data_IF_263342519596
#
_entry.id   IF_263342519596
#
_cell.length_a   1.000
_cell.length_b   1.000
_cell.length_c   1.000
_cell.angle_alpha   90.00
_cell.angle_beta   90.00
_cell.angle_gamma   90.00
#
_symmetry.space_group_name_H-M   'P 1'
#
loop_
_entity.id
_entity.type
_entity.pdbx_description
1 polymer ?
#
# COMPACT_ATOMS: atom_id res chain seq x y z
N UNK A 1 43.62 22.13 -49.31
CA UNK A 1 43.50 21.03 -48.47
C UNK A 1 42.43 20.75 -48.45
N UNK A 2 42.25 19.34 -49.51
CA UNK A 2 40.69 18.52 -49.26
C UNK A 2 40.77 17.37 -48.57
N UNK A 3 40.20 17.63 -47.48
CA UNK A 3 39.72 16.25 -46.59
C UNK A 3 38.96 15.53 -47.54
N UNK A 4 39.10 14.07 -47.74
CA UNK A 4 38.68 13.28 -48.65
C UNK A 4 37.41 12.70 -47.76
N UNK A 5 36.01 12.58 -48.50
CA UNK A 5 35.10 12.31 -47.80
C UNK A 5 35.29 11.26 -46.75
N UNK A 6 36.26 9.78 -47.10
CA UNK A 6 36.40 8.68 -45.59
C UNK A 6 37.22 9.74 -44.73
N UNK A 7 38.01 10.51 -44.58
CA UNK A 7 38.30 10.94 -43.77
C UNK A 7 37.75 11.55 -42.95
N UNK A 8 36.75 12.38 -42.70
CA UNK A 8 35.81 13.03 -42.19
C UNK A 8 34.71 11.92 -41.75
N UNK A 9 34.84 10.71 -42.38
CA UNK A 9 33.88 9.79 -41.62
C UNK A 9 34.04 8.86 -40.75
N UNK A 10 35.72 8.39 -40.93
CA UNK A 10 36.32 7.92 -39.73
C UNK A 10 36.40 8.76 -38.31
N UNK A 11 36.78 10.11 -38.44
CA UNK A 11 36.74 11.51 -37.54
C UNK A 11 35.29 11.00 -36.67
N UNK A 12 34.21 11.04 -37.88
CA UNK A 12 33.13 11.14 -36.80
C UNK A 12 32.22 9.38 -35.98
N UNK A 13 33.14 8.46 -36.66
CA UNK A 13 32.62 6.97 -35.71
C UNK A 13 33.71 7.52 -34.89
N UNK A 14 34.71 7.43 -35.17
CA UNK A 14 35.91 7.44 -33.62
C UNK A 14 35.45 8.43 -32.43
N UNK A 15 35.03 9.54 -33.13
CA UNK A 15 33.86 10.92 -31.83
C UNK A 15 32.78 9.86 -31.25
N UNK A 16 32.23 9.12 -32.47
CA UNK A 16 30.53 8.57 -31.75
C UNK A 16 31.29 7.61 -30.95
N UNK A 17 32.44 6.59 -30.87
CA UNK A 17 32.82 5.31 -29.95
C UNK A 17 33.32 5.77 -28.61
N UNK A 18 33.73 7.02 -28.51
CA UNK A 18 34.20 7.65 -27.31
C UNK A 18 32.70 8.37 -26.18
N UNK A 19 31.53 8.26 -27.47
CA UNK A 19 30.30 8.92 -26.49
C UNK A 19 29.76 7.39 -26.15
N UNK A 20 30.02 6.14 -26.00
CA UNK A 20 29.10 4.85 -25.73
C UNK A 20 29.68 3.95 -25.08
N UNK A 21 31.08 4.33 -24.71
CA UNK A 21 31.95 3.61 -23.51
C UNK A 21 32.25 4.46 -22.09
N UNK A 22 31.05 5.17 -22.17
CA UNK A 22 31.13 6.08 -20.91
C UNK A 22 29.79 5.50 -20.04
N UNK A 23 29.73 4.53 -19.21
CA UNK A 23 29.71 3.94 -17.73
C UNK A 23 30.25 2.43 -17.69
N UNK A 24 31.08 2.30 -17.87
CA UNK A 24 31.92 1.45 -16.91
C UNK A 24 31.96 1.24 -15.54
N UNK A 25 31.41 0.48 -14.82
CA UNK A 25 31.54 -0.04 -13.55
C UNK A 25 31.93 0.99 -12.01
N UNK A 26 30.47 0.82 -11.35
CA UNK A 26 30.44 0.96 -9.89
C UNK A 26 28.74 1.37 -9.68
N UNK A 27 28.20 0.55 -8.90
CA UNK A 27 28.72 -1.10 -7.86
C UNK A 27 27.76 -1.88 -7.75
N UNK A 28 28.30 -3.54 -8.07
CA UNK A 28 27.55 -4.17 -6.98
C UNK A 28 27.56 -4.05 -5.95
N UNK A 29 26.16 -2.63 -5.76
CA UNK A 29 26.13 -2.79 -4.54
C UNK A 29 25.57 -4.02 -4.06
N UNK A 30 26.20 -4.83 -3.05
CA UNK A 30 25.59 -6.15 -2.26
C UNK A 30 24.23 -5.22 -1.79
N UNK A 31 23.11 -6.23 -2.40
CA UNK A 31 21.87 -5.70 -1.71
C UNK A 31 22.65 -6.30 0.10
N UNK A 32 22.84 -5.08 0.59
CA UNK A 32 22.58 -4.81 1.75
C UNK A 32 20.88 -5.09 2.31
N UNK A 33 21.15 -7.29 2.64
CA UNK A 33 19.49 -7.07 2.75
C UNK A 33 18.81 -6.11 3.65
N UNK A 34 18.06 -5.34 3.54
CA UNK A 34 17.06 -4.42 3.92
C UNK A 34 17.80 -4.49 5.45
N UNK A 35 18.81 -3.58 6.04
CA UNK A 35 19.23 -3.73 7.39
C UNK A 35 18.19 -4.33 8.24
N UNK A 36 18.35 -5.42 8.66
CA UNK A 36 17.64 -6.27 9.61
C UNK A 36 17.25 -5.30 10.32
N UNK A 37 15.60 -4.64 10.94
CA UNK A 37 15.46 -3.72 11.53
C UNK A 37 16.06 -4.02 13.25
N UNK A 38 16.77 -3.13 13.84
CA UNK A 38 16.97 -3.63 15.39
C UNK A 38 15.83 -3.93 16.19
N UNK A 39 15.94 -4.97 16.58
CA UNK A 39 14.79 -5.32 17.66
C UNK A 39 13.83 -4.28 18.43
N UNK A 40 13.08 -4.07 18.20
CA UNK A 40 12.12 -3.12 18.80
C UNK A 40 12.01 -3.20 20.86
N UNK A 41 12.64 -2.04 20.88
CA UNK A 41 13.01 -1.91 22.41
C UNK A 41 12.18 -1.45 23.78
N UNK A 42 11.67 -0.76 22.67
CA UNK A 42 10.10 -0.26 23.13
C UNK A 42 8.52 -0.17 22.16
N UNK A 43 7.54 -0.07 22.82
CA UNK A 43 6.41 -0.20 22.65
C UNK A 43 5.97 0.86 20.99
N UNK A 44 6.67 2.14 21.46
CA UNK A 44 6.90 2.90 20.32
C UNK A 44 7.84 2.54 18.89
N UNK A 45 8.70 1.51 19.39
CA UNK A 45 9.34 0.98 18.49
C UNK A 45 8.73 0.08 17.45
N UNK A 46 7.99 -0.75 18.21
CA UNK A 46 7.11 -1.84 18.13
C UNK A 46 5.76 -1.54 17.08
N UNK A 47 5.42 -0.49 17.23
CA UNK A 47 4.50 0.32 16.72
C UNK A 47 4.82 0.92 15.05
N UNK A 48 6.18 1.38 15.15
CA UNK A 48 6.66 2.06 14.06
C UNK A 48 7.18 0.59 13.24
N UNK A 49 6.94 -0.08 12.99
CA UNK A 49 7.61 -1.42 12.11
C UNK A 49 7.08 -1.27 11.15
N UNK A 50 7.29 -1.42 9.97
CA UNK A 50 6.41 -1.82 9.01
C UNK A 50 5.85 -3.17 8.98
N UNK A 51 4.75 -3.83 8.33
CA UNK A 51 4.25 -4.80 8.57
C UNK A 51 5.17 -5.71 7.69
N UNK A 52 4.94 -7.16 8.42
CA UNK A 52 6.05 -8.52 7.51
C UNK A 52 4.98 -9.03 6.32
N UNK A 53 5.60 -9.87 5.68
CA UNK A 53 5.10 -10.45 4.67
C UNK A 53 3.45 -11.20 4.84
N UNK A 54 3.37 -11.61 6.31
CA UNK A 54 1.93 -11.92 6.28
C UNK A 54 1.46 -11.51 7.57
N UNK A 55 1.70 -10.04 7.98
CA UNK A 55 1.05 -9.10 8.62
C UNK A 55 -0.46 -9.51 8.23
N UNK A 56 -1.35 -9.42 9.06
CA UNK A 56 -2.91 -9.46 9.09
C UNK A 56 -3.48 -10.88 9.18
N UNK A 57 -2.40 -11.83 8.79
CA UNK A 57 -2.55 -13.38 8.88
C UNK A 57 -3.18 -14.04 10.09
N UNK A 58 -3.68 -15.16 10.12
CA UNK A 58 -4.58 -15.78 11.48
C UNK A 58 -3.61 -17.06 11.48
N UNK A 59 -2.52 -17.18 10.71
CA UNK A 59 -1.17 -18.38 11.33
C UNK A 59 -1.93 -19.28 12.51
N UNK A 60 -2.53 -18.85 13.69
CA UNK A 60 -2.69 -19.58 14.72
C UNK A 60 -4.15 -20.69 14.32
N UNK A 61 -4.75 -20.07 12.92
CA UNK A 61 -6.09 -21.20 12.95
C UNK A 61 -5.68 -21.69 11.83
N UNK A 62 -6.50 -22.76 12.00
CA UNK A 62 -5.84 -24.19 11.36
C UNK A 62 -6.22 -24.13 9.54
N UNK A 63 -7.36 -23.53 9.37
CA UNK A 63 -8.19 -23.26 8.51
C UNK A 63 -6.92 -22.16 7.56
N UNK A 64 -5.97 -21.10 7.71
CA UNK A 64 -5.79 -19.70 7.54
C UNK A 64 -5.05 -20.22 6.01
N UNK A 65 -5.93 -19.61 4.83
CA UNK A 65 -5.45 -19.94 3.29
C UNK A 65 -4.17 -19.96 3.03
N UNK A 66 -3.41 -18.75 3.91
CA UNK A 66 -1.88 -18.40 4.13
C UNK A 66 -1.23 -20.07 4.36
N UNK A 67 -1.57 -20.77 5.32
CA UNK A 67 -1.02 -21.52 6.14
C UNK A 67 0.40 -22.25 5.54
N UNK A 68 0.26 -22.92 4.39
CA UNK A 68 0.67 -23.66 3.24
C UNK A 68 2.00 -23.06 2.66
N UNK A 69 1.87 -21.53 2.72
CA UNK A 69 2.62 -20.72 2.19
C UNK A 69 3.81 -20.10 3.72
N UNK A 70 3.31 -20.01 4.61
CA UNK A 70 3.59 -19.38 5.68
C UNK A 70 4.85 -20.86 6.23
N UNK A 71 4.09 -22.17 6.37
CA UNK A 71 5.19 -23.36 6.51
C UNK A 71 6.28 -23.28 5.29
N UNK A 72 6.17 -23.24 4.14
CA UNK A 72 7.34 -23.11 3.40
C UNK A 72 8.17 -21.74 3.40
N UNK A 73 7.72 -20.62 4.13
CA UNK A 73 8.91 -19.92 4.39
C UNK A 73 9.41 -20.20 5.71
N UNK A 74 8.77 -21.08 7.09
CA UNK A 74 9.21 -21.34 8.06
C UNK A 74 10.35 -22.47 7.67
N UNK A 75 10.03 -23.40 7.14
CA UNK A 75 10.89 -24.24 6.25
C UNK A 75 12.05 -24.12 5.60
N UNK A 76 12.19 -22.69 5.33
CA UNK A 76 13.56 -22.21 5.04
C UNK A 76 14.28 -21.54 5.57
N UNK A 77 13.68 -21.56 6.98
CA UNK A 77 14.81 -20.69 7.94
C UNK A 77 15.67 -21.97 8.81
N UNK A 78 17.19 -22.02 9.00
CA UNK A 78 17.88 -22.40 9.42
C UNK A 78 17.59 -23.07 10.77
N UNK A 79 17.67 -23.97 11.26
CA UNK A 79 17.47 -25.12 12.77
C UNK A 79 18.11 -24.15 13.82
N UNK A 80 17.72 -24.06 14.43
CA UNK A 80 18.34 -22.99 15.84
C UNK A 80 19.08 -24.59 16.74
N UNK A 81 20.19 -24.34 16.73
CA UNK A 81 21.13 -25.36 17.70
C UNK A 81 21.16 -24.44 19.26
N UNK A 82 20.85 -25.81 19.90
CA UNK A 82 20.78 -25.51 21.90
C UNK A 82 21.94 -24.56 22.05
N UNK A 83 23.12 -24.21 21.70
CA UNK A 83 24.33 -23.32 21.92
C UNK A 83 24.47 -22.04 20.69
N UNK A 84 23.13 -22.10 20.14
CA UNK A 84 23.04 -20.80 19.34
C UNK A 84 23.65 -18.89 19.98
N UNK A 85 24.44 -18.81 19.48
CA UNK A 85 24.87 -17.09 20.54
C UNK A 85 23.95 -16.23 19.98
N UNK A 86 24.04 -15.50 20.69
CA UNK A 86 23.18 -13.90 20.66
C UNK A 86 22.74 -13.13 19.51
N UNK A 87 23.83 -13.54 18.52
CA UNK A 87 23.90 -12.81 17.29
C UNK A 87 22.89 -13.81 15.63
N UNK A 88 23.23 -14.98 16.20
CA UNK A 88 22.05 -16.28 15.55
C UNK A 88 20.92 -15.94 15.96
N UNK A 89 20.32 -15.89 17.57
CA UNK A 89 19.34 -15.68 17.90
C UNK A 89 18.55 -13.90 17.57
N UNK A 90 19.23 -12.92 17.40
CA UNK A 90 19.05 -11.93 16.69
C UNK A 90 18.64 -12.06 15.40
N UNK A 91 19.68 -12.34 14.60
CA UNK A 91 19.50 -12.46 12.81
C UNK A 91 18.19 -13.17 12.83
N UNK A 92 17.51 -14.33 13.56
CA UNK A 92 16.64 -15.49 13.61
C UNK A 92 15.21 -14.28 14.16
N UNK A 93 15.32 -14.06 14.78
CA UNK A 93 14.34 -13.03 15.03
C UNK A 93 14.18 -11.87 14.36
N UNK A 94 14.82 -11.05 13.66
CA UNK A 94 14.82 -10.28 12.68
C UNK A 94 14.12 -11.10 11.43
N UNK A 95 14.56 -12.27 11.00
CA UNK A 95 13.72 -13.07 10.04
C UNK A 95 12.40 -12.93 10.47
N UNK A 96 12.06 -13.98 11.83
CA UNK A 96 10.89 -14.15 12.04
C UNK A 96 10.20 -12.86 12.07
N UNK A 97 10.56 -11.38 12.30
CA UNK A 97 9.98 -9.95 12.34
C UNK A 97 9.50 -9.08 11.27
N UNK A 98 10.74 -9.64 10.15
CA UNK A 98 9.88 -9.48 9.06
C UNK A 98 9.20 -9.96 8.25
N UNK A 99 8.64 -11.93 9.06
CA UNK A 99 7.53 -12.58 8.26
C UNK A 99 6.07 -11.98 8.70
N UNK A 100 6.18 -11.63 10.11
CA UNK A 100 5.39 -11.25 11.26
C UNK A 100 4.52 -9.98 11.82
N UNK A 101 5.58 -9.10 11.62
CA UNK A 101 5.66 -7.78 12.40
C UNK A 101 3.99 -7.29 11.09
N UNK A 102 3.45 -7.14 12.89
CA UNK A 102 1.58 -6.23 12.36
C UNK A 102 1.64 -5.05 11.82
N UNK A 103 0.86 -4.34 11.23
CA UNK A 103 0.22 -3.32 11.03
C UNK A 103 -0.55 -2.25 12.59
N UNK A 104 0.47 -2.01 13.19
CA UNK A 104 -0.25 -1.73 14.76
C UNK A 104 -0.71 -0.50 14.87
N UNK A 105 -1.98 -0.01 15.34
CA UNK A 105 -2.42 1.65 14.49
C UNK A 105 -1.43 2.33 15.76
N UNK A 106 -1.09 3.44 15.30
CA UNK A 106 -0.99 4.27 16.19
C UNK A 106 -1.90 4.85 17.39
N UNK A 107 -1.66 5.07 18.60
CA UNK A 107 -2.42 5.76 19.76
C UNK A 107 -3.43 6.73 19.46
N UNK A 108 -2.74 7.41 18.61
CA UNK A 108 -3.67 8.80 18.27
C UNK A 108 -4.70 7.97 16.97
N UNK A 109 -4.38 7.03 16.23
CA UNK A 109 -5.19 6.88 15.19
C UNK A 109 -5.94 5.88 16.09
N UNK A 110 -5.77 5.10 17.17
CA UNK A 110 -7.16 4.43 17.48
C UNK A 110 -7.95 5.23 18.43
N UNK A 111 -7.23 6.49 19.21
CA UNK A 111 -8.56 7.35 19.55
C UNK A 111 -9.03 8.39 18.38
N UNK A 112 -8.65 8.01 17.05
CA UNK A 112 -9.37 9.04 15.87
C UNK A 112 -10.33 8.12 15.41
N UNK A 113 -9.61 6.85 15.70
CA UNK A 113 -11.19 5.84 15.40
C UNK A 113 -11.99 5.57 15.67
N UNK A 114 -11.66 5.30 17.47
CA UNK A 114 -13.21 5.68 18.43
C UNK A 114 -13.61 7.08 18.15
N UNK A 115 -13.12 7.90 18.01
CA UNK A 115 -13.61 9.65 18.47
C UNK A 115 -14.79 9.60 16.62
N UNK A 116 -14.49 8.80 15.68
CA UNK A 116 -15.47 8.85 14.76
C UNK A 116 -16.66 7.56 14.66
N UNK A 117 -15.62 6.57 15.39
CA UNK A 117 -16.62 5.31 15.93
C UNK A 117 -18.08 6.33 17.02
N UNK A 118 -17.63 6.89 17.71
CA UNK A 118 -18.43 7.48 18.84
C UNK A 118 -19.38 8.62 18.68
N UNK A 119 -18.93 9.12 17.26
CA UNK A 119 -19.24 10.39 16.90
C UNK A 119 -20.60 10.21 16.39
N UNK A 120 -21.63 10.86 17.14
CA UNK A 120 -23.21 10.58 16.97
C UNK A 120 -23.88 9.39 18.01
N UNK A 121 -23.05 8.75 18.64
CA UNK A 121 -23.48 8.30 20.18
C UNK A 121 -24.30 8.88 21.04
N UNK A 122 -25.67 8.48 21.69
CA UNK A 122 -26.26 9.04 22.65
C UNK A 122 -25.30 9.02 23.71
N UNK A 123 -24.91 8.02 24.01
CA UNK A 123 -23.96 7.45 25.37
C UNK A 123 -23.06 8.32 25.64
N UNK A 124 -22.14 9.42 24.42
CA UNK A 124 -21.02 9.97 24.82
C UNK A 124 -21.25 11.25 25.34
N UNK A 125 -20.73 11.42 26.74
CA UNK A 125 -20.57 12.29 27.68
C UNK A 125 -19.60 13.91 27.01
N UNK A 126 -19.19 13.95 26.10
CA UNK A 126 -18.33 14.75 25.61
C UNK A 126 -18.77 15.67 24.55
N UNK A 127 -19.29 17.13 24.81
CA UNK A 127 -20.12 17.70 24.13
C UNK A 127 -19.75 18.03 22.71
N UNK A 128 -18.04 18.25 22.49
CA UNK A 128 -17.60 18.30 21.17
C UNK A 128 -17.45 16.75 20.17
N UNK A 129 -18.16 15.51 20.38
CA UNK A 129 -18.71 14.70 20.07
C UNK A 129 -19.96 14.55 20.12
N UNK A 130 -20.84 14.72 20.55
CA UNK A 130 -22.12 14.79 20.41
C UNK A 130 -22.18 15.18 19.40
N UNK A 131 -23.45 14.59 18.39
CA UNK A 131 -24.20 15.21 17.33
C UNK A 131 -24.11 16.68 16.78
N UNK A 132 -22.88 16.98 16.05
CA UNK A 132 -23.08 18.49 15.03
C UNK A 132 -23.91 18.28 14.80
N UNK A 133 -25.27 18.76 13.75
CA UNK A 133 -26.58 18.39 13.37
C UNK A 133 -25.94 17.90 11.62
N UNK A 134 -24.47 17.65 11.17
CA UNK A 134 -23.75 18.35 10.12
C UNK A 134 -22.84 17.24 10.06
N UNK A 135 -22.78 15.72 9.87
CA UNK A 135 -21.82 15.13 9.66
C UNK A 135 -21.02 15.00 8.09
N UNK A 136 -20.51 15.25 7.74
CA UNK A 136 -20.18 15.07 6.18
C UNK A 136 -18.81 14.62 5.86
N UNK A 137 -19.17 13.79 5.02
CA UNK A 137 -18.54 12.90 3.98
C UNK A 137 -17.88 12.78 2.76
N UNK A 138 -16.98 13.34 2.44
CA UNK A 138 -16.20 13.31 1.08
C UNK A 138 -15.58 11.77 0.22
N UNK A 139 -15.89 10.98 -0.56
CA UNK A 139 -15.62 10.12 -1.18
C UNK A 139 -14.77 10.46 -2.60
N UNK A 140 -13.48 10.04 -2.52
CA UNK A 140 -12.72 10.60 -3.41
C UNK A 140 -12.30 9.02 -4.42
N UNK A 141 -13.02 8.83 -5.39
CA UNK A 141 -12.41 7.77 -6.02
C UNK A 141 -11.40 8.12 -7.37
N UNK A 142 -10.36 7.45 -7.35
CA UNK A 142 -10.02 7.07 -8.84
C UNK A 142 -10.29 5.89 -9.81
N UNK A 143 -10.78 6.54 -11.11
CA UNK A 143 -11.29 5.77 -12.02
C UNK A 143 -9.74 5.42 -13.31
N UNK A 144 -8.69 5.88 -12.80
CA UNK A 144 -7.54 5.77 -14.15
C UNK A 144 -7.56 4.20 -14.23
N UNK A 145 -6.88 4.04 -15.23
CA UNK A 145 -6.78 2.56 -15.89
C UNK A 145 -6.48 1.67 -15.44
N UNK A 146 -5.21 1.81 -14.45
CA UNK A 146 -5.05 0.96 -13.43
C UNK A 146 -5.77 0.44 -12.66
N UNK A 147 -6.94 0.83 -12.35
CA UNK A 147 -8.28 0.43 -11.58
C UNK A 147 -8.88 -0.52 -12.57
N UNK A 148 -8.76 -0.73 -13.19
CA UNK A 148 -8.87 -2.39 -14.27
C UNK A 148 -8.22 -3.44 -13.92
N UNK A 149 -6.92 -3.40 -12.93
CA UNK A 149 -6.03 -4.60 -12.56
C UNK A 149 -7.21 -5.36 -11.44
N UNK A 150 -6.68 -6.60 -11.83
CA UNK A 150 -7.25 -7.49 -10.85
C UNK A 150 -6.75 -7.60 -9.10
N UNK A 151 -7.65 -8.45 -8.39
CA UNK A 151 -6.76 -8.43 -7.10
C UNK A 151 -8.40 -9.85 -6.81
N UNK A 152 -7.48 -11.18 -6.74
CA UNK A 152 -8.46 -12.25 -7.43
C UNK A 152 -9.22 -12.16 -8.41
N UNK A 153 -10.29 -12.50 -8.07
CA UNK A 153 -11.25 -12.90 -8.95
C UNK A 153 -12.32 -11.31 -9.36
N UNK A 154 -11.88 -10.52 -8.61
CA UNK A 154 -12.60 -8.73 -8.64
C UNK A 154 -11.84 -8.07 -8.94
N UNK A 155 -12.00 -7.21 -9.85
CA UNK A 155 -11.23 -5.60 -10.76
C UNK A 155 -10.91 -4.72 -9.22
N UNK A 156 -9.90 -4.21 -9.09
CA UNK A 156 -9.61 -3.18 -7.92
C UNK A 156 -11.11 -2.23 -8.02
N UNK A 157 -11.84 -1.63 -9.55
CA UNK A 157 -12.86 -0.85 -9.38
C UNK A 157 -14.28 -1.36 -8.31
N UNK A 158 -13.80 -2.81 -8.71
CA UNK A 158 -15.65 -3.86 -8.10
C UNK A 158 -14.97 -3.14 -6.26
N UNK A 159 -14.08 -3.85 -6.09
CA UNK A 159 -13.60 -3.73 -4.53
C UNK A 159 -14.18 -2.51 -3.78
N UNK A 160 -13.65 -1.40 -5.18
CA UNK A 160 -13.92 0.05 -4.16
C UNK A 160 -15.27 0.08 -4.05
N UNK A 161 -15.84 0.11 -5.24
CA UNK A 161 -17.45 0.19 -5.14
C UNK A 161 -18.09 -0.28 -4.53
N UNK A 162 -17.59 -2.03 -3.66
CA UNK A 162 -18.25 -2.93 -2.56
C UNK A 162 -17.82 -2.03 -1.53
N UNK A 163 -16.40 -1.56 -0.95
CA UNK A 163 -16.32 -1.02 0.13
C UNK A 163 -16.56 0.25 0.15
N UNK A 164 -17.23 1.17 -0.95
CA UNK A 164 -17.69 2.42 -0.36
C UNK A 164 -18.41 2.43 -0.36
N UNK A 165 -19.99 1.15 -0.69
CA UNK A 165 -21.30 0.67 -0.17
C UNK A 165 -21.37 0.41 1.36
N UNK A 166 -20.19 -0.75 1.71
CA UNK A 166 -20.12 -0.67 3.17
C UNK A 166 -20.10 0.16 4.08
N UNK A 167 -18.94 0.94 3.95
CA UNK A 167 -18.38 2.36 4.79
C UNK A 167 -20.19 3.21 4.49
N UNK A 168 -20.28 3.50 3.14
CA UNK A 168 -21.82 4.54 3.40
C UNK A 168 -22.70 3.63 3.79
N UNK A 169 -22.92 2.68 4.11
CA UNK A 169 -24.30 1.90 5.07
C UNK A 169 -23.89 1.54 6.64
N UNK A 170 -22.29 1.93 6.82
CA UNK A 170 -21.98 2.01 8.21
C UNK A 170 -22.04 3.32 8.70
N UNK A 171 -22.62 4.64 7.93
CA UNK A 171 -22.84 5.81 8.43
C UNK A 171 -23.79 5.87 9.11
N UNK A 172 -24.14 7.14 10.37
CA UNK A 172 -24.99 7.24 10.90
C UNK A 172 -26.52 8.22 10.00
N UNK A 173 -27.47 7.78 10.59
CA UNK A 173 -28.82 8.52 9.77
C UNK A 173 -28.29 9.96 10.13
N UNK A 174 -28.91 10.55 9.15
CA UNK A 174 -28.42 12.18 8.90
C UNK A 174 -26.92 12.47 8.22
N UNK A 175 -26.09 12.25 8.00
CA UNK A 175 -24.79 12.14 7.10
C UNK A 175 -24.71 12.36 6.05
N UNK A 176 -24.16 13.53 5.81
CA UNK A 176 -23.89 13.96 4.25
C UNK A 176 -23.05 13.41 3.48
N UNK A 177 -23.11 12.32 2.69
CA UNK A 177 -22.11 11.79 2.08
C UNK A 177 -22.20 13.40 0.31
N UNK A 178 -20.69 13.05 0.14
CA UNK A 178 -20.37 13.58 -1.27
C UNK A 178 -19.09 12.44 -2.06
N UNK A 179 -19.66 12.01 -3.56
CA UNK A 179 -18.80 11.22 -4.45
C UNK A 179 -18.44 11.90 -5.07
N UNK A 180 -16.93 12.04 -5.39
CA UNK A 180 -16.08 12.44 -6.69
C UNK A 180 -15.47 11.43 -7.07
N UNK A 181 -15.32 11.33 -8.18
CA UNK A 181 -14.81 10.48 -8.94
C UNK A 181 -13.89 10.98 -10.33
N UNK A 182 -12.72 10.50 -9.99
CA UNK A 182 -11.15 11.36 -11.39
C UNK A 182 -10.94 10.22 -11.93
N UNK A 183 -10.38 10.79 -13.24
CA UNK A 183 -9.92 9.71 -14.32
C UNK A 183 -9.65 10.50 -15.60
N UNK A 184 -8.70 9.79 -16.39
CA UNK A 184 -8.90 9.90 -17.65
C UNK A 184 -9.54 9.39 -18.62
N UNK A 185 -10.19 9.88 -19.57
CA UNK A 185 -10.82 8.96 -20.72
C UNK A 185 -10.26 8.39 -21.52
N UNK A 186 -9.28 6.93 -21.28
CA UNK A 186 -8.96 6.01 -21.93
C UNK A 186 -9.62 5.48 -22.78
N UNK A 187 -10.07 5.26 -24.05
CA UNK A 187 -10.93 4.38 -24.84
C UNK A 187 -11.13 3.27 -24.49
N UNK A 188 -12.97 3.33 -24.96
CA UNK A 188 -13.56 2.31 -25.18
C UNK A 188 -14.73 2.11 -23.81
N UNK A 189 -15.91 2.87 -23.37
CA UNK A 189 -17.11 2.20 -23.05
C UNK A 189 -18.20 2.96 -23.67
N UNK A 190 -19.04 1.92 -25.00
CA UNK A 190 -19.97 1.86 -25.27
C UNK A 190 -21.06 0.90 -24.42
N UNK A 191 -22.11 1.90 -23.71
CA UNK A 191 -23.00 1.02 -22.60
C UNK A 191 -23.85 2.20 -21.74
N UNK A 192 -24.60 2.91 -22.59
CA UNK A 192 -25.67 3.24 -22.35
C UNK A 192 -25.92 4.27 -20.38
N UNK A 193 -25.75 5.47 -21.22
CA UNK A 193 -25.55 6.33 -19.54
C UNK A 193 -25.02 7.57 -19.58
N UNK A 194 -25.02 8.40 -20.97
CA UNK A 194 -25.17 9.84 -20.74
C UNK A 194 -23.51 10.56 -19.97
N UNK A 195 -22.52 9.58 -20.99
CA UNK A 195 -20.96 10.62 -20.42
C UNK A 195 -20.74 12.02 -21.47
N UNK A 196 -21.17 12.92 -20.50
CA UNK A 196 -20.03 13.86 -20.31
C UNK A 196 -19.35 14.09 -19.32
N UNK A 197 -18.05 15.43 -19.58
CA UNK A 197 -17.51 15.51 -18.30
C UNK A 197 -18.29 16.34 -17.45
N UNK A 198 -18.58 15.06 -16.23
CA UNK A 198 -19.99 15.48 -15.21
C UNK A 198 -18.69 15.61 -14.15
N UNK A 199 -18.26 16.41 -13.93
CA UNK A 199 -17.93 17.12 -12.43
C UNK A 199 -19.56 17.29 -11.97
N UNK A 200 -19.86 15.66 -11.47
CA UNK A 200 -20.94 15.32 -10.69
C UNK A 200 -20.54 15.51 -9.25
N UNK A 201 -21.61 16.78 -9.08
CA UNK A 201 -21.36 16.94 -7.64
C UNK A 201 -22.75 15.96 -7.06
N UNK A 202 -22.73 14.97 -6.99
CA UNK A 202 -24.15 14.48 -6.01
C UNK A 202 -23.74 14.46 -4.71
N UNK A 203 -24.62 15.62 -4.19
CA UNK A 203 -25.17 15.41 -2.82
C UNK A 203 -26.28 14.52 -2.59
N UNK A 204 -26.14 13.03 -2.49
CA UNK A 204 -26.93 12.16 -2.12
C UNK A 204 -26.91 12.23 -1.02
N UNK A 205 -28.23 12.97 -0.32
CA UNK A 205 -29.01 13.39 0.79
C UNK A 205 -29.81 11.40 1.09
N UNK A 206 -29.08 10.84 1.61
CA UNK A 206 -29.90 9.51 1.65
C UNK A 206 -30.46 9.39 2.64
#
# INVERSE_FOLDING_TARGET
>A
MRITQNTLLVLIHSLFALLISGCSHLASGSGIPPAVPPLPQSTPDLIALEPGLFAGTHFYLEDDPQRSRIEQELDRLPDLEDDADESQIQAYWARLTSLFAEDYLSPQMVVDRWRIASYGSPDVEDARLQFKENFHVEIILDASGSMSGKIGEHTKMELAKEAIKEFAASLPEGANVSLRVYGHLGARFEGSGEIGEKTGFALCRL
#
